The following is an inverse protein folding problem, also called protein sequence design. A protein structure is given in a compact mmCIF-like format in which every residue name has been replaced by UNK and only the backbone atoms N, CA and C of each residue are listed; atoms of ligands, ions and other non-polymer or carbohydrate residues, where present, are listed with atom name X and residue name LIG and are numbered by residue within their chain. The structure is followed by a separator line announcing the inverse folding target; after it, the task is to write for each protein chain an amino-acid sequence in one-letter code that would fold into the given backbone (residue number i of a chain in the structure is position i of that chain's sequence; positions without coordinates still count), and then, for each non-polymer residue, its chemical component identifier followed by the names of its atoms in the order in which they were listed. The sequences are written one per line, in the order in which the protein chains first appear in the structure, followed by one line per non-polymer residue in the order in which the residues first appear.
data_IF_225927378047
#
_entry.id   IF_225927378047
#
_cell.length_a   1.000
_cell.length_b   1.000
_cell.length_c   1.000
_cell.angle_alpha   90.00
_cell.angle_beta   90.00
_cell.angle_gamma   90.00
#
_symmetry.space_group_name_H-M   'P 1'
#
loop_
_entity.id
_entity.type
_entity.pdbx_description
1 polymer ?
#
# COMPACT_ATOMS: atom_id res chain seq x y z
N UNK A 1 5.17 -30.52 15.69
CA UNK A 1 5.91 -29.27 15.77
C UNK A 1 5.36 -28.62 14.67
N UNK A 2 4.13 -28.06 13.91
CA UNK A 2 4.20 -27.26 12.39
C UNK A 2 3.13 -26.05 13.17
N UNK A 3 3.24 -25.14 14.54
CA UNK A 3 1.96 -24.55 14.74
C UNK A 3 2.76 -23.15 14.60
N UNK A 4 4.02 -23.24 14.43
CA UNK A 4 5.25 -21.67 14.23
C UNK A 4 4.98 -21.04 13.15
N UNK A 5 4.72 -21.42 12.17
CA UNK A 5 4.56 -20.97 10.67
C UNK A 5 3.70 -20.30 10.33
N UNK A 6 2.31 -20.87 10.61
CA UNK A 6 0.97 -20.03 10.20
C UNK A 6 1.08 -19.01 11.52
N UNK A 7 1.71 -18.90 12.17
CA UNK A 7 1.63 -17.56 13.40
C UNK A 7 2.16 -16.25 11.91
N UNK A 8 2.98 -16.50 11.31
CA UNK A 8 3.87 -15.48 10.91
C UNK A 8 3.24 -14.76 9.83
N UNK A 9 1.82 -15.18 8.91
CA UNK A 9 1.20 -14.50 8.07
C UNK A 9 -0.48 -14.19 8.15
N UNK A 10 -1.31 -14.96 9.14
CA UNK A 10 -2.24 -14.76 8.97
C UNK A 10 -2.92 -13.78 10.83
N UNK A 11 -2.00 -14.17 11.85
CA UNK A 11 -1.96 -13.78 13.08
C UNK A 11 -1.67 -12.12 13.18
N UNK A 12 -1.39 -11.36 12.06
CA UNK A 12 -0.63 -10.20 12.71
C UNK A 12 -2.54 -9.15 11.96
N UNK A 13 -2.79 -10.21 11.10
CA UNK A 13 -4.39 -9.74 10.70
C UNK A 13 -5.43 -9.75 11.72
N UNK A 14 -5.60 -10.65 12.56
CA UNK A 14 -6.19 -11.23 13.31
C UNK A 14 -6.42 -10.57 14.76
N UNK A 15 -4.90 -10.59 15.09
CA UNK A 15 -4.41 -9.72 15.82
C UNK A 15 -4.65 -8.16 16.13
N UNK A 16 -4.41 -7.64 14.55
CA UNK A 16 -5.36 -5.92 14.45
C UNK A 16 -6.47 -6.01 14.94
N UNK A 17 -7.63 -6.94 14.25
CA UNK A 17 -8.74 -6.99 14.15
C UNK A 17 -8.85 -7.74 15.76
N UNK A 18 -8.95 -8.13 16.40
CA UNK A 18 -9.16 -8.65 17.69
C UNK A 18 -8.63 -7.87 18.79
N UNK A 19 -8.42 -6.68 18.68
CA UNK A 19 -7.73 -5.79 20.12
C UNK A 19 -6.69 -6.40 20.92
N UNK A 20 -6.54 -7.95 20.93
CA UNK A 20 -5.02 -8.39 21.68
C UNK A 20 -4.31 -7.99 21.44
N UNK A 21 -3.72 -6.96 22.21
CA UNK A 21 -2.37 -6.49 22.77
C UNK A 21 -0.89 -7.32 22.73
N UNK A 22 0.22 -7.05 22.30
CA UNK A 22 1.75 -7.31 22.69
C UNK A 22 2.67 -6.86 21.34
N UNK A 23 2.07 -5.54 21.38
CA UNK A 23 3.17 -5.15 20.63
C UNK A 23 3.52 -3.39 21.04
N UNK A 24 4.71 -3.04 21.75
CA UNK A 24 4.88 -1.85 22.71
C UNK A 24 5.48 -0.95 21.83
N UNK A 25 4.77 -0.98 20.79
CA UNK A 25 4.80 0.52 20.05
C UNK A 25 3.28 0.83 19.58
N UNK A 26 2.40 0.04 19.73
CA UNK A 26 0.93 0.87 19.20
C UNK A 26 0.30 1.99 20.10
N UNK A 27 1.16 2.72 20.88
CA UNK A 27 0.89 3.82 21.73
C UNK A 27 0.92 5.02 20.53
N UNK A 28 1.87 5.12 19.74
CA UNK A 28 1.91 5.95 18.41
C UNK A 28 0.79 5.67 17.04
N UNK A 29 0.59 3.83 17.00
CA UNK A 29 -0.22 3.71 16.03
C UNK A 29 -1.43 3.69 16.30
N UNK A 30 -1.95 4.17 17.42
CA UNK A 30 -3.35 4.59 18.05
C UNK A 30 -3.55 6.02 17.81
N UNK A 31 -2.50 7.01 17.77
CA UNK A 31 -2.70 8.17 17.88
C UNK A 31 -3.00 8.25 15.92
N UNK A 32 -2.15 7.48 15.37
CA UNK A 32 -2.24 6.92 14.04
C UNK A 32 -3.29 6.75 13.56
N UNK A 33 -3.90 6.14 13.81
CA UNK A 33 -5.61 5.28 14.00
C UNK A 33 -6.88 5.78 13.92
N UNK A 34 -6.55 6.94 14.44
CA UNK A 34 -8.10 7.78 14.77
C UNK A 34 -8.83 8.20 13.69
N UNK A 35 -8.66 7.84 12.82
CA UNK A 35 -9.26 7.53 11.12
C UNK A 35 -9.69 6.36 10.95
N UNK A 36 -10.77 5.95 11.62
CA UNK A 36 -11.93 5.02 11.31
C UNK A 36 -12.25 4.30 10.32
N UNK A 37 -11.90 4.92 8.96
CA UNK A 37 -11.92 5.02 7.75
C UNK A 37 -10.78 4.52 7.10
N UNK A 38 -9.97 4.52 7.51
CA UNK A 38 -8.40 4.30 6.96
C UNK A 38 -8.11 2.59 6.60
N UNK A 39 -8.60 2.24 8.07
CA UNK A 39 -8.51 0.82 8.78
C UNK A 39 -9.61 -0.06 7.35
N UNK A 40 -10.30 0.36 7.46
CA UNK A 40 -11.35 -0.07 6.33
C UNK A 40 -10.30 -0.07 5.06
N UNK A 41 -10.10 0.71 4.32
CA UNK A 41 -9.33 -0.13 3.13
C UNK A 41 -8.29 -0.74 3.19
N UNK A 42 -7.38 -0.55 4.30
CA UNK A 42 -6.38 -1.94 4.41
C UNK A 42 -7.15 -2.80 4.55
N UNK A 43 -7.98 -3.16 5.54
CA UNK A 43 -8.14 -4.25 5.78
C UNK A 43 -8.92 -4.69 3.97
N UNK A 44 -9.86 -3.93 3.47
CA UNK A 44 -10.50 -4.75 2.00
C UNK A 44 -9.21 -4.80 1.37
N UNK A 45 -7.98 -4.21 1.14
CA UNK A 45 -6.86 -4.30 0.09
C UNK A 45 -6.22 -5.73 0.73
N UNK A 46 -6.19 -5.72 1.76
CA UNK A 46 -5.23 -7.43 2.30
C UNK A 46 -6.11 -8.69 2.47
N UNK A 47 -7.79 -8.48 2.55
CA UNK A 47 -8.93 -9.49 2.85
C UNK A 47 -9.66 -9.50 1.12
N UNK A 48 -9.14 -8.78 0.45
CA UNK A 48 -9.39 -8.92 -0.68
C UNK A 48 -8.13 -9.41 -1.43
N UNK A 49 -7.72 -10.86 -1.16
CA UNK A 49 -6.90 -11.49 -1.80
C UNK A 49 -6.91 -11.55 -3.36
N UNK A 50 -5.53 -11.45 -4.65
CA UNK A 50 -6.02 -11.54 -5.87
C UNK A 50 -7.33 -12.46 -6.66
N UNK A 51 -8.00 -12.07 -6.10
CA UNK A 51 -9.59 -12.46 -6.97
C UNK A 51 -10.53 -11.16 -6.15
N UNK A 52 -10.63 -10.47 -5.24
CA UNK A 52 -11.39 -9.80 -5.38
C UNK A 52 -11.50 -8.43 -6.33
N UNK A 53 -12.41 -8.38 -7.57
CA UNK A 53 -12.75 -7.54 -8.55
C UNK A 53 -13.02 -6.48 -7.80
N UNK A 54 -11.54 -5.69 -7.58
CA UNK A 54 -11.78 -4.02 -7.33
C UNK A 54 -12.56 -3.15 -8.39
N UNK A 55 -12.99 -1.63 -7.75
CA UNK A 55 -13.49 -0.79 -8.86
C UNK A 55 -12.53 -0.50 -9.98
N UNK A 56 -12.17 -0.32 -10.88
CA UNK A 56 -11.60 0.19 -11.76
C UNK A 56 -12.02 1.81 -12.43
N UNK A 57 -10.85 2.78 -12.29
CA UNK A 57 -11.75 3.58 -13.40
C UNK A 57 -10.82 4.33 -14.21
N UNK A 58 -11.34 4.88 -15.45
CA UNK A 58 -10.56 5.08 -16.48
C UNK A 58 -9.54 6.42 -15.99
N UNK A 59 -9.67 7.43 -15.44
CA UNK A 59 -8.79 8.11 -14.47
C UNK A 59 -8.43 8.36 -13.10
N UNK A 60 -7.61 8.96 -12.30
CA UNK A 60 -7.52 8.72 -11.05
C UNK A 60 -8.30 10.50 -10.74
N UNK A 61 -8.71 11.44 -11.01
CA UNK A 61 -9.37 12.12 -11.26
C UNK A 61 -11.31 11.17 -11.51
N UNK A 62 -12.04 9.96 -12.07
CA UNK A 62 -12.73 9.47 -11.88
C UNK A 62 -12.84 8.50 -10.61
N UNK A 63 -12.09 8.30 -9.76
CA UNK A 63 -11.68 7.52 -9.10
C UNK A 63 -11.88 8.82 -8.00
N UNK A 64 -11.52 9.87 -7.38
CA UNK A 64 -11.57 11.06 -6.56
C UNK A 64 -13.25 11.43 -7.09
N UNK A 65 -13.69 11.40 -7.86
CA UNK A 65 -14.77 12.07 -7.97
C UNK A 65 -15.99 10.92 -7.16
N UNK A 66 -15.25 9.47 -7.62
CA UNK A 66 -16.25 8.70 -6.58
C UNK A 66 -15.92 7.90 -5.53
N UNK A 67 -14.51 8.64 -5.14
CA UNK A 67 -13.85 7.83 -3.65
C UNK A 67 -13.98 9.51 -2.29
N UNK A 68 -14.08 9.86 -3.22
CA UNK A 68 -13.51 11.17 -2.72
C UNK A 68 -12.05 11.81 -2.47
N UNK A 69 -11.63 13.01 -2.49
CA UNK A 69 -10.29 13.31 -2.06
C UNK A 69 -9.59 12.82 -0.26
N UNK A 70 -8.72 12.94 -0.35
CA UNK A 70 -8.01 12.35 0.61
C UNK A 70 -8.56 13.29 2.04
N UNK A 71 -8.43 12.84 3.07
CA UNK A 71 -8.93 13.71 4.22
C UNK A 71 -7.71 14.88 3.77
N UNK A 72 -7.58 15.65 4.65
CA UNK A 72 -6.66 16.99 5.23
C UNK A 72 -5.44 15.81 6.33
N UNK A 73 -4.44 16.31 5.69
CA UNK A 73 -2.48 16.36 5.94
C UNK A 73 -2.97 14.68 5.56
N UNK A 74 -3.44 13.68 4.38
CA UNK A 74 -3.30 12.52 3.81
C UNK A 74 -3.46 12.61 2.74
N UNK A 75 -2.77 11.58 1.66
CA UNK A 75 -2.74 11.28 0.25
C UNK A 75 -2.95 9.87 0.11
N UNK A 76 -3.86 9.49 -1.17
CA UNK A 76 -4.08 8.89 -2.07
C UNK A 76 -2.51 7.85 -2.73
N UNK A 77 -2.37 7.09 -1.67
CA UNK A 77 -1.10 6.11 -3.06
C UNK A 77 -1.85 4.92 -3.59
N UNK A 78 -0.95 4.86 -4.34
CA UNK A 78 -0.66 3.83 -5.63
C UNK A 78 0.25 3.07 -5.24
N UNK A 79 -0.57 1.49 -4.50
CA UNK A 79 0.63 0.88 -4.76
C UNK A 79 1.37 0.30 -5.94
N UNK A 80 0.65 0.14 -7.13
CA UNK A 80 1.59 0.29 -8.54
C UNK A 80 1.47 1.69 -8.97
N UNK A 81 2.45 2.12 -9.07
CA UNK A 81 2.52 3.55 -9.59
C UNK A 81 1.86 4.02 -10.77
N UNK A 82 1.24 5.11 -10.55
CA UNK A 82 0.33 5.81 -11.75
C UNK A 82 0.77 6.51 -12.83
N UNK A 83 2.18 6.43 -13.27
CA UNK A 83 2.81 7.04 -13.92
C UNK A 83 2.46 6.14 -15.34
N UNK A 84 3.13 7.41 -16.57
CA UNK A 84 2.33 6.69 -18.16
C UNK A 84 2.91 5.27 -18.40
N UNK A 85 4.06 5.20 -18.18
CA UNK A 85 4.53 3.69 -18.42
C UNK A 85 3.43 2.29 -17.66
N UNK A 86 3.02 2.48 -16.62
CA UNK A 86 2.39 1.50 -15.70
C UNK A 86 0.86 1.88 -16.29
N UNK A 87 0.45 2.68 -16.72
CA UNK A 87 -1.12 3.29 -17.03
C UNK A 87 -0.98 2.11 -18.75
N UNK A 88 -0.05 2.67 -19.37
CA UNK A 88 -0.22 1.91 -20.52
C UNK A 88 -0.03 0.79 -20.64
N UNK A 89 1.45 0.24 -19.92
CA UNK A 89 1.67 -1.48 -19.86
C UNK A 89 0.14 -2.13 -19.37
N UNK A 90 -0.87 -1.58 -18.10
CA UNK A 90 -1.67 -2.27 -17.65
C UNK A 90 -2.24 -2.10 -17.63
N UNK A 91 -2.97 -0.60 -18.09
CA UNK A 91 -4.39 -0.33 -18.37
C UNK A 91 -4.87 0.70 -17.02
N UNK A 92 -5.64 1.44 -17.33
CA UNK A 92 -6.07 2.70 -15.93
C UNK A 92 -6.96 1.90 -15.44
N UNK A 93 -7.63 1.43 -15.82
CA UNK A 93 -8.62 0.78 -14.92
C UNK A 93 -7.68 -0.12 -13.83
N UNK A 94 -6.52 -1.03 -14.06
CA UNK A 94 -5.92 -1.28 -12.99
C UNK A 94 -5.35 -0.88 -12.50
N UNK A 95 -4.83 0.59 -12.64
CA UNK A 95 -3.62 1.55 -11.87
C UNK A 95 -4.98 1.92 -11.16
N UNK A 96 -6.03 2.83 -11.53
CA UNK A 96 -6.68 3.12 -10.54
C UNK A 96 -8.28 2.48 -10.30
N UNK A 97 -7.77 1.52 -9.41
CA UNK A 97 -8.35 0.28 -9.26
C UNK A 97 -8.79 0.69 -7.76
N UNK A 98 -9.85 0.54 -6.43
CA UNK A 98 -9.85 0.24 -5.54
C UNK A 98 -8.69 -0.12 -4.48
N UNK A 99 -8.68 -1.55 -5.27
CA UNK A 99 -7.23 -2.32 -4.80
C UNK A 99 -6.40 -2.39 -4.62
N UNK A 100 -5.60 -1.01 -5.63
CA UNK A 100 -4.52 -0.43 -5.88
C UNK A 100 -4.08 0.89 -5.23
N UNK A 101 -5.55 1.84 -4.60
CA UNK A 101 -5.60 2.85 -3.78
C UNK A 101 -5.51 2.78 -2.68
N UNK A 102 -4.63 3.44 -1.86
CA UNK A 102 -4.65 3.86 0.06
C UNK A 102 -4.38 4.96 -0.10
N UNK A 103 -5.28 5.25 0.85
CA UNK A 103 -5.23 6.90 2.11
C UNK A 103 -4.16 6.75 2.79
N UNK A 104 -3.15 7.73 3.11
CA UNK A 104 -2.01 7.26 3.94
C UNK A 104 -1.72 8.69 4.47
N UNK A 105 -1.24 9.24 5.66
CA UNK A 105 -0.37 10.55 5.74
C UNK A 105 0.15 10.47 5.12
N UNK A 106 0.33 12.19 4.51
CA UNK A 106 1.42 12.70 3.99
C UNK A 106 3.35 12.27 4.44
N UNK A 107 3.54 12.61 5.48
CA UNK A 107 4.76 11.72 5.86
C UNK A 107 4.76 10.67 6.25
N UNK A 108 4.26 9.56 5.69
CA UNK A 108 4.21 8.20 5.16
C UNK A 108 4.40 8.22 3.45
N UNK A 109 3.46 9.17 2.74
CA UNK A 109 4.30 8.80 1.48
C UNK A 109 5.02 9.48 0.93
N UNK A 110 5.77 10.67 1.47
CA UNK A 110 6.78 11.23 1.54
C UNK A 110 8.28 10.13 2.03
N UNK A 111 7.86 9.24 2.74
CA UNK A 111 8.72 8.23 3.08
C UNK A 111 9.31 7.65 2.13
N UNK A 112 7.98 6.73 1.74
CA UNK A 112 7.97 6.14 0.53
C UNK A 112 8.65 6.63 -0.76
N UNK A 113 7.87 7.76 -0.96
CA UNK A 113 8.69 8.72 -2.16
C UNK A 113 10.11 8.70 -1.93
N UNK A 114 10.64 9.05 -0.89
CA UNK A 114 11.97 9.16 -0.74
C UNK A 114 12.84 8.14 -1.26
N UNK A 115 12.10 6.46 -0.54
CA UNK A 115 12.68 5.40 -0.82
C UNK A 115 12.56 5.04 -2.38
N UNK A 116 11.78 5.50 -3.18
CA UNK A 116 11.37 4.92 -4.38
C UNK A 116 12.53 6.04 -5.68
N UNK A 117 13.05 7.26 -4.83
CA UNK A 117 14.17 7.72 -5.72
C UNK A 117 15.34 7.75 -5.30
N UNK A 118 15.51 6.40 -4.52
CA UNK A 118 17.08 5.89 -4.18
C UNK A 118 17.12 5.15 -5.20
N UNK A 119 18.67 4.63 -5.34
CA UNK A 119 19.38 3.69 -6.49
C UNK A 119 20.42 2.97 -5.29
N UNK A 120 20.08 2.13 -5.77
CA UNK A 120 21.10 -0.05 -5.14
C UNK A 120 21.40 -0.56 -6.42
N UNK A 121 22.56 -1.28 -5.74
CA UNK A 121 23.14 -2.37 -6.46
C UNK A 121 22.62 -3.57 -7.17
N UNK A 122 21.54 -3.70 -6.23
CA UNK A 122 20.28 -4.60 -6.63
C UNK A 122 19.51 -4.19 -7.98
N UNK A 123 19.36 -2.69 -7.84
CA UNK A 123 18.28 -2.11 -8.40
C UNK A 123 18.98 -1.89 -10.16
N UNK A 124 20.61 -2.48 -10.01
CA UNK A 124 21.17 -2.04 -10.88
C UNK A 124 21.60 -0.39 -11.17
N UNK A 125 21.91 0.37 -10.27
CA UNK A 125 22.08 1.54 -9.94
C UNK A 125 20.96 2.57 -10.62
N UNK A 126 19.75 2.09 -10.83
CA UNK A 126 18.90 2.73 -11.25
C UNK A 126 18.08 3.39 -9.99
N UNK A 127 17.20 3.96 -10.17
CA UNK A 127 16.28 4.58 -8.77
C UNK A 127 15.22 3.28 -8.90
N UNK A 128 14.64 2.74 -7.30
CA UNK A 128 13.53 2.05 -7.25
C UNK A 128 12.25 2.28 -8.04
N UNK A 129 12.15 3.50 -8.20
CA UNK A 129 10.95 3.92 -9.39
C UNK A 129 11.51 3.15 -10.76
N UNK A 130 12.47 3.39 -11.01
CA UNK A 130 12.90 3.13 -12.69
C UNK A 130 12.92 1.24 -12.86
N UNK A 131 13.27 0.89 -11.75
CA UNK A 131 13.38 -0.33 -11.87
C UNK A 131 12.34 -1.20 -11.54
N UNK A 132 11.53 -0.94 -11.25
CA UNK A 132 10.40 -1.09 -10.77
C UNK A 132 9.30 -1.31 -11.75
N UNK A 133 9.67 -0.14 -13.17
CA UNK A 133 8.85 0.24 -14.16
C UNK A 133 9.20 -1.19 -15.36
N UNK A 134 10.76 -1.45 -14.75
CA UNK A 134 10.80 -3.41 -15.48
C UNK A 134 10.18 -4.46 -15.14
N UNK A 135 8.79 -4.70 -14.21
CA UNK A 135 8.99 -5.71 -13.41
C UNK A 135 6.91 -5.94 -14.21
N UNK A 136 6.82 -6.69 -13.87
CA UNK A 136 4.99 -7.10 -14.14
C UNK A 136 4.43 -6.30 -12.72
N UNK A 137 3.32 -6.62 -12.80
CA UNK A 137 2.10 -5.47 -11.98
C UNK A 137 2.04 -6.36 -10.51
N UNK A 138 2.10 -7.33 -10.60
CA UNK A 138 2.37 -8.13 -9.49
C UNK A 138 3.49 -8.43 -8.34
N UNK A 139 4.50 -7.93 -9.47
CA UNK A 139 5.84 -7.65 -8.68
C UNK A 139 6.20 -6.13 -7.70
N UNK A 140 5.17 -5.80 -8.78
CA UNK A 140 5.40 -4.26 -8.39
C UNK A 140 4.61 -4.12 -7.19
N UNK A 141 3.28 -4.66 -7.23
CA UNK A 141 2.58 -4.33 -6.28
C UNK A 141 2.85 -4.84 -5.16
N UNK A 142 3.76 -6.06 -5.18
CA UNK A 142 3.90 -6.88 -3.59
C UNK A 142 4.97 -6.06 -2.83
N UNK A 143 5.77 -5.55 -3.61
CA UNK A 143 7.17 -4.73 -3.82
C UNK A 143 6.23 -3.61 -2.45
N UNK A 144 5.15 -2.96 -3.37
CA UNK A 144 5.05 -1.77 -3.27
C UNK A 144 3.73 -1.75 -1.70
N UNK A 145 3.22 -3.04 -1.55
CA UNK A 145 2.93 -3.46 -0.29
C UNK A 145 3.74 -3.72 0.80
N UNK A 146 4.71 -4.42 0.67
CA UNK A 146 5.96 -4.50 1.60
C UNK A 146 6.68 -2.92 2.01
N UNK A 147 7.17 -2.01 1.09
CA UNK A 147 7.52 -0.86 1.39
C UNK A 147 6.21 -0.34 2.28
N UNK A 148 5.05 -0.12 1.56
CA UNK A 148 3.94 0.53 2.72
C UNK A 148 4.30 -0.12 3.67
N UNK A 149 3.79 -1.94 4.16
CA UNK A 149 4.08 -1.76 5.76
C UNK A 149 5.19 -0.99 6.18
N UNK A 150 6.83 -1.60 5.38
CA UNK A 150 7.83 -0.81 6.14
C UNK A 150 7.57 0.54 6.20
N UNK A 151 6.81 1.70 5.93
CA UNK A 151 7.17 3.03 6.07
C UNK A 151 5.48 2.96 7.70
N UNK A 152 4.73 2.32 7.46
CA UNK A 152 4.08 2.40 8.67
C UNK A 152 4.54 1.94 10.46
N UNK A 153 5.72 0.64 9.87
CA UNK A 153 5.95 0.34 10.74
C UNK A 153 7.54 1.07 11.62
N UNK A 154 7.43 2.47 10.67
CA UNK A 154 9.08 2.90 11.01
C UNK A 154 9.91 2.27 10.67
N UNK A 155 10.15 1.58 9.85
CA UNK A 155 11.31 0.46 9.49
C UNK A 155 11.95 0.35 7.65
N UNK A 156 11.45 1.22 7.31
CA UNK A 156 11.64 2.09 5.58
C UNK A 156 12.82 3.01 5.87
#
# INVERSE_FOLDING_TARGET
MSASLYAQQGDLVNAMVSGVGLIPYLGDFAKMFRMKNHFKILSMAVESGAGAAGRGFHSFSAFKRAMGNAAEGNQWYHIVGQHADNVHKFGAESIHNTNNLVEIPDYIHNKITGHYNKKYEWTNNLTVRDWLKTQNFEAQYEYGKDILQKALNGTL
#
